data_IF_983250028284
#
_entry.id   IF_983250028284
#
_cell.length_a   1.000
_cell.length_b   1.000
_cell.length_c   1.000
_cell.angle_alpha   90.00
_cell.angle_beta   90.00
_cell.angle_gamma   90.00
#
_symmetry.space_group_name_H-M   'P 1'
#
loop_
_entity.id
_entity.type
_entity.pdbx_description
1 polymer ?
#
# COMPACT_ATOMS: atom_id res chain seq x y z
N UNK A 1 -9.77 11.43 -11.74
CA UNK A 1 -8.91 11.73 -10.81
C UNK A 1 -10.40 11.24 -9.85
N UNK A 2 -9.82 10.51 -9.11
CA UNK A 2 -9.68 9.14 -8.15
C UNK A 2 -10.67 10.05 -6.89
N UNK A 3 -12.45 9.68 -7.08
CA UNK A 3 -13.30 10.34 -5.62
C UNK A 3 -13.36 10.05 -4.29
N UNK A 4 -12.44 10.72 -3.57
CA UNK A 4 -12.71 10.04 -2.46
C UNK A 4 -13.90 9.28 -1.08
N UNK A 5 -15.30 10.04 -2.07
CA UNK A 5 -16.06 9.62 -1.45
C UNK A 5 -16.79 8.80 -1.59
N UNK A 6 -16.24 7.60 -2.81
CA UNK A 6 -16.29 6.62 -2.99
C UNK A 6 -16.03 5.32 -2.90
N UNK A 7 -14.70 5.40 -2.08
CA UNK A 7 -13.58 4.67 -1.55
C UNK A 7 -14.41 4.33 -0.48
N UNK A 8 -14.33 2.65 0.40
CA UNK A 8 -13.98 1.99 1.66
C UNK A 8 -13.34 3.53 2.86
N UNK A 9 -14.21 3.06 3.85
CA UNK A 9 -13.53 4.23 4.89
C UNK A 9 -12.59 3.22 5.84
N UNK A 10 -11.22 3.81 6.14
CA UNK A 10 -9.97 3.04 7.05
C UNK A 10 -9.86 3.97 7.80
N UNK A 11 -9.18 3.79 9.07
CA UNK A 11 -8.48 4.55 9.95
C UNK A 11 -7.21 4.34 9.89
N UNK A 12 -6.91 4.92 8.39
CA UNK A 12 -4.98 4.72 8.24
C UNK A 12 -4.16 5.31 9.01
N UNK A 13 -4.28 6.47 9.72
CA UNK A 13 -4.10 7.40 10.69
C UNK A 13 -3.40 6.33 11.87
N UNK A 14 -4.80 5.69 11.89
CA UNK A 14 -4.74 5.20 13.81
C UNK A 14 -3.66 3.94 13.23
N UNK A 15 -3.84 2.98 12.08
CA UNK A 15 -3.30 1.93 11.80
C UNK A 15 -1.29 2.31 11.15
N UNK A 16 -1.42 3.71 11.04
CA UNK A 16 0.00 4.32 10.59
C UNK A 16 0.83 4.51 12.15
N UNK A 17 0.48 4.95 12.64
CA UNK A 17 0.20 5.74 14.05
C UNK A 17 0.81 4.05 15.07
N UNK A 18 -0.25 3.35 14.71
CA UNK A 18 -0.02 1.33 15.77
C UNK A 18 1.03 0.89 14.68
N UNK A 19 1.71 1.09 13.54
CA UNK A 19 2.99 1.07 12.62
C UNK A 19 2.44 -0.23 11.97
N UNK A 20 0.85 -0.55 11.81
CA UNK A 20 0.16 -1.88 11.50
C UNK A 20 0.46 -1.89 9.88
N UNK A 21 0.60 -0.31 8.84
CA UNK A 21 1.05 -0.15 8.09
C UNK A 21 2.56 1.14 8.08
N UNK A 22 3.05 1.23 6.96
CA UNK A 22 4.51 2.10 7.17
C UNK A 22 3.93 2.92 4.95
N UNK A 23 4.61 4.21 5.56
CA UNK A 23 4.35 4.94 4.28
C UNK A 23 5.26 3.83 3.11
N UNK A 24 4.97 3.61 2.05
CA UNK A 24 5.64 3.28 1.18
C UNK A 24 6.34 4.08 0.15
N UNK A 25 6.59 5.19 0.40
CA UNK A 25 7.62 6.55 -0.20
C UNK A 25 7.82 7.71 1.10
N UNK A 26 8.92 8.48 0.85
CA UNK A 26 9.65 9.06 1.86
C UNK A 26 8.39 10.47 1.08
N UNK A 27 8.21 11.10 -0.06
CA UNK A 27 7.19 11.97 -0.35
C UNK A 27 6.05 11.51 -1.18
N UNK A 28 4.97 12.11 -1.06
CA UNK A 28 3.90 12.12 -1.89
C UNK A 28 3.90 12.72 -2.97
N UNK A 29 4.02 13.23 -4.27
CA UNK A 29 3.52 13.89 -5.10
C UNK A 29 2.74 14.25 -4.98
N UNK A 30 2.30 15.83 -5.29
CA UNK A 30 1.41 17.18 -5.64
C UNK A 30 0.08 16.41 -5.49
N UNK A 31 -0.10 15.88 -6.56
CA UNK A 31 -1.06 15.33 -7.31
C UNK A 31 -1.31 13.78 -7.34
N UNK A 32 -0.37 12.73 -6.09
CA UNK A 32 -0.12 11.83 -6.31
C UNK A 32 -1.23 11.12 -4.88
N UNK A 33 -1.34 9.91 -4.78
CA UNK A 33 -1.66 9.39 -3.63
C UNK A 33 -0.81 8.50 -2.73
N UNK A 34 -1.25 9.22 -1.37
CA UNK A 34 -0.24 8.49 -0.38
C UNK A 34 -0.56 7.07 -0.69
N UNK A 35 0.89 6.25 -0.68
CA UNK A 35 0.87 4.75 -0.80
C UNK A 35 1.37 4.15 0.81
N UNK A 36 1.02 3.01 1.00
CA UNK A 36 1.26 2.08 2.21
C UNK A 36 1.63 0.95 1.81
N UNK A 37 2.34 0.45 3.05
CA UNK A 37 2.66 -1.01 2.33
C UNK A 37 2.33 -1.92 4.34
N UNK A 38 1.75 -2.52 4.06
CA UNK A 38 1.00 -3.53 5.57
C UNK A 38 2.76 -3.85 6.25
N UNK A 39 2.89 -3.65 7.52
CA UNK A 39 3.75 -4.07 8.60
C UNK A 39 4.77 -5.42 7.92
N UNK A 40 4.01 -6.48 7.54
CA UNK A 40 4.10 -7.66 7.53
C UNK A 40 4.85 -7.69 5.63
N UNK A 41 4.32 -7.06 5.00
CA UNK A 41 4.78 -7.01 3.72
C UNK A 41 6.18 -5.92 4.06
N UNK A 42 6.65 -5.20 4.60
CA UNK A 42 7.29 -4.40 4.94
C UNK A 42 8.79 -5.62 5.52
N UNK A 43 8.46 -6.55 6.80
CA UNK A 43 9.05 -7.04 7.16
C UNK A 43 9.69 -8.30 5.87
N UNK A 44 8.58 -8.89 5.17
CA UNK A 44 9.25 -9.68 4.01
C UNK A 44 10.15 -9.06 3.12
N UNK A 45 9.92 -7.66 2.71
CA UNK A 45 11.01 -6.85 1.68
C UNK A 45 12.50 -6.92 2.80
N UNK A 46 12.39 -6.77 3.81
CA UNK A 46 13.32 -6.38 4.47
C UNK A 46 14.12 -8.00 4.81
N UNK A 47 13.30 -8.67 5.07
CA UNK A 47 14.29 -10.56 4.86
C UNK A 47 14.39 -10.75 3.99
N UNK A 48 14.17 -10.65 2.76
CA UNK A 48 14.58 -10.93 1.21
C UNK A 48 15.63 -10.18 0.59
N UNK A 49 15.64 -9.02 0.84
CA UNK A 49 16.70 -8.21 0.30
C UNK A 49 17.77 -7.14 1.27
N UNK A 50 17.72 -7.69 2.53
CA UNK A 50 18.42 -6.31 3.48
C UNK A 50 18.46 -7.31 4.42
N UNK A 51 18.45 -8.49 5.12
CA UNK A 51 18.55 -8.83 6.42
C UNK A 51 19.61 -8.79 7.17
N UNK A 52 20.67 -8.65 6.31
CA UNK A 52 22.32 -8.57 6.98
C UNK A 52 22.79 -7.18 6.83
N UNK A 53 21.59 -6.26 6.31
CA UNK A 53 22.50 -4.93 6.45
C UNK A 53 21.99 -4.21 7.80
N UNK A 54 22.95 -2.98 7.90
CA UNK A 54 23.17 -2.65 9.53
C UNK A 54 22.07 -0.84 9.38
N UNK A 55 21.67 -0.60 8.06
CA UNK A 55 20.27 -0.01 8.03
C UNK A 55 19.12 -0.26 7.00
N UNK A 56 18.62 -1.24 6.97
CA UNK A 56 17.86 -1.90 5.63
C UNK A 56 17.10 -1.38 5.15
N UNK A 57 16.29 -0.15 5.72
CA UNK A 57 15.03 0.56 5.01
C UNK A 57 16.09 1.58 4.21
N UNK A 58 17.18 2.10 4.25
CA UNK A 58 17.70 2.75 2.93
C UNK A 58 18.09 2.13 1.62
N UNK A 59 18.08 0.70 2.05
CA UNK A 59 18.04 -0.30 0.41
C UNK A 59 16.98 -0.34 -0.18
N UNK A 60 15.90 -1.07 1.36
CA UNK A 60 14.60 -1.48 0.55
C UNK A 60 13.71 0.05 0.06
N UNK A 61 13.44 0.88 1.20
CA UNK A 61 12.26 2.02 0.59
C UNK A 61 12.92 2.65 -0.55
N UNK A 62 14.32 3.20 -0.97
CA UNK A 62 13.87 3.71 -2.62
C UNK A 62 13.21 2.80 -3.85
N UNK A 63 14.04 1.45 -3.70
CA UNK A 63 13.20 -0.03 -4.39
C UNK A 63 11.70 0.17 -4.46
N UNK A 64 11.56 0.44 -3.54
CA UNK A 64 10.05 0.12 -3.07
C UNK A 64 9.31 1.26 -3.48
N UNK A 65 9.82 2.88 -3.61
CA UNK A 65 9.18 3.86 -4.10
C UNK A 65 9.22 3.58 -5.32
N UNK A 66 9.95 3.29 -6.38
CA UNK A 66 9.88 2.85 -7.67
C UNK A 66 9.00 1.47 -8.00
N UNK A 67 9.16 0.48 -7.24
CA UNK A 67 7.89 -0.27 -7.51
C UNK A 67 6.46 0.18 -7.35
N UNK A 68 6.33 0.86 -6.48
CA UNK A 68 5.08 1.15 -5.75
C UNK A 68 4.53 2.48 -6.70
N UNK A 69 5.20 3.50 -7.09
CA UNK A 69 5.09 4.34 -8.15
C UNK A 69 4.48 3.93 -9.88
N UNK A 70 5.49 2.46 -9.86
CA UNK A 70 4.91 1.56 -11.28
C UNK A 70 3.93 0.98 -11.12
N UNK A 71 3.27 0.53 -10.01
CA UNK A 71 2.34 -0.20 -9.78
C UNK A 71 0.91 1.04 -9.62
N UNK A 72 0.93 1.88 -9.29
CA UNK A 72 -0.17 3.07 -8.91
C UNK A 72 -0.23 3.69 -10.81
N UNK A 73 1.30 4.01 -11.22
CA UNK A 73 0.96 4.33 -12.58
C UNK A 73 0.32 2.91 -13.72
N UNK A 74 0.30 1.94 -13.30
CA UNK A 74 -0.50 0.50 -13.74
C UNK A 74 -2.00 0.75 -13.91
N UNK A 75 -2.16 1.32 -12.78
CA UNK A 75 -3.65 1.72 -12.22
C UNK A 75 -4.30 2.57 -12.53
N UNK A 76 -3.60 3.16 -12.76
CA UNK A 76 -4.10 4.44 -13.48
C UNK A 76 -4.44 4.68 -15.09
N UNK A 77 -3.54 3.87 -15.60
CA UNK A 77 -3.81 3.86 -16.92
C UNK A 77 -5.09 3.01 -17.28
N UNK A 78 -4.87 2.01 -16.41
CA UNK A 78 -5.66 1.04 -16.48
C UNK A 78 -7.52 1.48 -16.11
N UNK A 79 -7.45 2.10 -14.95
CA UNK A 79 -8.60 3.00 -14.59
C UNK A 79 -8.78 4.21 -15.75
N UNK A 80 -8.02 4.61 -16.72
CA UNK A 80 -8.38 5.48 -17.50
C UNK A 80 -8.93 4.50 -18.91
N UNK A 81 -8.53 3.41 -19.05
CA UNK A 81 -9.07 2.71 -20.13
C UNK A 81 -10.31 2.30 -19.92
N UNK A 82 -10.87 1.65 -18.55
CA UNK A 82 -12.45 1.36 -18.62
C UNK A 82 -12.69 2.70 -18.03
N UNK A 83 -12.29 3.88 -18.28
CA UNK A 83 -13.22 4.77 -18.05
C UNK A 83 -13.86 4.30 -16.37
N UNK A 84 -13.55 3.63 -15.08
CA UNK A 84 -13.70 3.59 -13.94
C UNK A 84 -12.36 3.39 -13.56
N UNK A 85 -12.82 4.09 -11.95
CA UNK A 85 -11.19 3.02 -10.82
C UNK A 85 -12.07 1.81 -10.12
N UNK A 86 -11.76 0.82 -9.78
CA UNK A 86 -12.00 -0.37 -9.09
C UNK A 86 -11.54 -0.03 -7.73
N UNK A 87 -12.08 -0.42 -6.40
CA UNK A 87 -11.73 0.15 -5.16
C UNK A 87 -10.59 -1.05 -4.85
N UNK A 88 -10.64 -1.85 -5.14
CA UNK A 88 -9.39 -3.00 -5.04
C UNK A 88 -9.19 -3.53 -6.69
N UNK A 89 -7.88 -3.85 -6.99
CA UNK A 89 -7.19 -4.12 -7.77
C UNK A 89 -6.07 -5.27 -7.38
N UNK A 90 -6.33 -6.63 -7.91
CA UNK A 90 -5.35 -7.66 -7.62
C UNK A 90 -4.54 -8.24 -9.28
N UNK A 91 -3.32 -8.18 -8.87
CA UNK A 91 -2.38 -7.91 -9.85
C UNK A 91 -1.11 -9.19 -9.51
N UNK A 92 -0.42 -9.54 -10.38
CA UNK A 92 0.62 -10.64 -10.30
C UNK A 92 1.93 -9.92 -10.12
N UNK A 93 2.86 -10.14 -9.33
CA UNK A 93 3.37 -9.33 -8.69
C UNK A 93 5.06 -10.33 -7.58
N UNK A 94 6.06 -10.23 -8.45
CA UNK A 94 6.94 -10.65 -7.27
C UNK A 94 7.58 -9.97 -6.39
N UNK A 95 6.58 -8.68 -5.55
CA UNK A 95 6.98 -7.67 -4.74
C UNK A 95 6.94 -8.37 -3.26
N UNK A 96 6.07 -9.82 -3.23
CA UNK A 96 6.51 -10.18 -1.53
C UNK A 96 6.33 -11.97 -2.09
N UNK A 97 7.56 -12.22 -1.49
CA UNK A 97 7.85 -13.37 -1.54
C UNK A 97 7.13 -14.90 -1.37
N UNK A 98 5.98 -14.09 -0.03
CA UNK A 98 4.76 -15.05 0.18
C UNK A 98 3.98 -15.42 -0.58
N UNK A 99 3.58 -14.32 -1.57
CA UNK A 99 2.15 -14.83 -2.53
C UNK A 99 2.49 -14.20 -4.06
N UNK A 100 2.40 -14.48 -5.03
CA UNK A 100 2.68 -13.73 -6.45
C UNK A 100 1.63 -12.75 -6.80
N UNK A 101 0.26 -12.94 -5.80
CA UNK A 101 -0.71 -12.00 -5.69
C UNK A 101 -0.49 -10.50 -5.22
N UNK A 102 -0.78 -9.56 -5.61
CA UNK A 102 -0.17 -8.11 -4.92
C UNK A 102 -2.04 -7.74 -4.94
N UNK A 103 -2.44 -7.00 -4.20
CA UNK A 103 -3.28 -6.26 -3.30
C UNK A 103 -3.11 -4.95 -3.42
N UNK A 104 -3.51 -4.21 -4.72
CA UNK A 104 -3.32 -2.67 -4.16
C UNK A 104 -5.15 -2.30 -4.24
N UNK A 105 -5.13 -1.78 -2.39
CA UNK A 105 -6.47 -1.59 -1.75
C UNK A 105 -6.67 0.59 -2.05
N UNK A 106 -7.60 0.81 -3.09
CA UNK A 106 -8.11 2.56 -2.64
C UNK A 106 -8.46 3.06 -1.58
N UNK A 107 -8.54 3.35 -0.10
CA UNK A 107 -9.57 3.59 0.76
C UNK A 107 -9.11 5.24 0.84
N UNK A 108 -10.32 5.41 1.80
CA UNK A 108 -10.19 7.12 2.20
C UNK A 108 -9.78 7.14 3.74
N UNK A 109 -9.15 8.09 4.23
CA UNK A 109 -9.16 7.73 5.22
C UNK A 109 -10.57 8.84 6.43
N UNK A 110 -10.75 8.27 7.42
CA UNK A 110 -12.23 8.56 8.66
C UNK A 110 -11.80 9.64 8.84
N UNK A 111 -10.54 10.56 8.97
CA UNK A 111 -10.84 11.77 9.58
C UNK A 111 -10.62 12.58 8.39
N UNK A 112 -9.55 12.30 7.70
CA UNK A 112 -9.40 13.23 6.49
C UNK A 112 -10.15 12.95 5.10
N UNK A 113 -10.87 13.50 4.13
CA UNK A 113 -11.32 13.21 3.10
C UNK A 113 -9.79 12.85 1.80
N UNK A 114 -9.04 12.33 2.09
CA UNK A 114 -7.88 11.73 1.27
C UNK A 114 -7.87 10.55 0.84
N UNK A 115 -7.67 10.32 -0.29
CA UNK A 115 -7.37 9.32 -1.12
C UNK A 115 -6.03 8.65 -0.30
N UNK A 116 -5.85 6.97 0.23
CA UNK A 116 -4.73 6.32 -0.03
C UNK A 116 -4.64 4.84 -0.73
N UNK A 117 -3.82 4.94 -1.15
CA UNK A 117 -3.41 2.89 -1.20
C UNK A 117 -2.68 2.36 -0.34
N UNK A 118 -3.37 1.11 -0.30
CA UNK A 118 -2.52 0.23 1.18
C UNK A 118 -2.35 -1.26 -0.19
N UNK A 119 -1.25 -1.42 0.12
CA UNK A 119 -0.18 -2.51 -0.74
C UNK A 119 0.29 -3.49 0.11
N UNK A 120 -0.44 -4.53 -0.38
CA UNK A 120 -0.32 -6.10 0.46
C UNK A 120 -0.57 -7.15 -0.35
N UNK A 121 -0.56 -8.43 0.46
CA UNK A 121 -0.85 -9.85 -0.30
C UNK A 121 -2.44 -9.60 0.63
N UNK A 122 -3.46 -10.82 0.02
CA UNK A 122 -4.47 -10.87 0.89
C UNK A 122 -4.92 -11.39 2.28
N UNK A 123 -3.69 -11.65 2.85
CA UNK A 123 -3.41 -12.00 3.96
C UNK A 123 -2.69 -11.12 4.76
N UNK A 124 -1.55 -10.67 4.81
CA UNK A 124 -1.45 -9.30 5.19
C UNK A 124 -2.54 -8.02 5.48
N UNK A 125 -3.61 -7.91 4.04
CA UNK A 125 -4.44 -7.13 4.06
C UNK A 125 -5.50 -7.35 5.39
N UNK A 126 -5.75 -8.86 5.17
CA UNK A 126 -6.64 -9.56 6.62
C UNK A 126 -5.93 -9.76 7.88
N UNK A 127 -4.91 -9.53 8.16
CA UNK A 127 -4.33 -9.28 9.28
C UNK A 127 -3.89 -8.32 9.99
N UNK A 128 -3.95 -7.20 9.29
CA UNK A 128 -4.28 -5.48 9.32
C UNK A 128 -5.59 -5.49 9.64
N UNK A 129 -6.68 -5.92 8.83
CA UNK A 129 -7.31 -5.32 9.37
C UNK A 129 -8.13 -5.70 10.89
N UNK A 130 -7.99 -7.02 11.01
CA UNK A 130 -7.96 -7.70 12.26
C UNK A 130 -7.22 -6.78 13.84
N UNK A 131 -6.28 -6.84 13.05
CA UNK A 131 -5.13 -6.10 14.32
C UNK A 131 -5.54 -5.27 14.90
N UNK A 132 -5.85 -4.03 14.18
CA UNK A 132 -7.27 -2.95 14.55
C UNK A 132 -8.23 -2.99 15.27
N UNK A 133 -8.98 -4.05 15.37
CA UNK A 133 -10.04 -5.03 15.51
C UNK A 133 -9.82 -5.62 17.16
N UNK A 134 -9.13 -4.86 18.26
CA UNK A 134 -9.10 -5.13 19.59
C UNK A 134 -10.78 -4.87 19.57
N UNK A 135 -11.19 -6.07 19.92
CA UNK A 135 -12.65 -5.89 20.82
C UNK A 135 -12.51 -6.08 22.33
#
# INVERSE_FOLDING_TARGET
MLDPSTLPSVNILGLAQGGAILRAERETPPDGIPAFITKEGWDELIAAHAANHVAPHTVVLPALEKAVARILAHAAKAAQAEGKTAPVISLESDLFPSDPTLILAFVKDETHPVACALIGTAAHLVDMLRGDGSL
#
